data_IF_834106699536
#
_entry.id   IF_834106699536
#
_cell.length_a   1.000
_cell.length_b   1.000
_cell.length_c   1.000
_cell.angle_alpha   90.00
_cell.angle_beta   90.00
_cell.angle_gamma   90.00
#
_symmetry.space_group_name_H-M   'P 1'
#
loop_
_entity.id
_entity.type
_entity.pdbx_description
1 polymer ?
#
# COMPACT_ATOMS: atom_id res chain seq x y z
N UNK A 1 23.23 10.17 9.28
CA UNK A 1 22.76 9.83 7.96
C UNK A 1 21.56 9.59 7.33
N UNK A 2 21.84 10.56 5.92
CA UNK A 2 20.22 10.97 5.38
C UNK A 2 19.60 9.95 4.81
N UNK A 3 18.89 9.04 5.14
CA UNK A 3 18.23 7.65 4.02
C UNK A 3 18.05 8.71 2.94
N UNK A 4 18.56 7.90 1.75
CA UNK A 4 17.84 8.53 0.74
C UNK A 4 16.54 7.70 0.19
N UNK A 5 15.56 8.87 0.34
CA UNK A 5 14.16 8.18 -0.25
C UNK A 5 14.61 6.78 -1.85
N UNK A 6 13.83 6.02 -1.13
CA UNK A 6 14.49 4.60 -2.47
C UNK A 6 13.55 5.37 -3.72
N UNK A 7 14.73 5.47 -4.57
CA UNK A 7 14.71 5.74 -5.78
C UNK A 7 14.12 4.24 -6.37
N UNK A 8 12.83 4.36 -6.74
CA UNK A 8 12.30 3.51 -7.58
C UNK A 8 12.86 4.11 -8.80
N UNK A 9 13.93 3.31 -9.74
CA UNK A 9 14.25 3.44 -10.85
C UNK A 9 13.17 3.81 -12.01
N UNK A 10 12.71 4.66 -12.57
CA UNK A 10 11.87 4.98 -12.88
C UNK A 10 12.76 4.94 -14.74
N UNK A 11 12.86 4.18 -15.04
CA UNK A 11 13.92 4.18 -16.17
C UNK A 11 12.82 4.39 -17.36
N UNK A 12 11.61 4.45 -17.19
CA UNK A 12 10.18 4.66 -18.42
C UNK A 12 9.73 5.46 -18.59
N UNK A 13 9.93 6.54 -17.80
CA UNK A 13 8.89 8.20 -18.00
C UNK A 13 10.74 9.07 -18.29
N UNK A 14 10.53 9.65 -19.63
CA UNK A 14 11.37 10.56 -20.01
C UNK A 14 11.52 12.19 -18.91
N UNK A 15 11.03 11.86 -17.77
CA UNK A 15 11.02 12.83 -17.00
C UNK A 15 11.75 12.41 -15.86
N UNK A 16 12.99 12.14 -15.31
CA UNK A 16 13.55 12.27 -14.41
C UNK A 16 13.26 12.99 -13.18
N UNK A 17 12.20 13.21 -12.44
CA UNK A 17 11.98 13.55 -11.48
C UNK A 17 12.26 12.66 -10.37
N UNK A 18 12.69 13.06 -9.19
CA UNK A 18 12.67 12.16 -7.81
C UNK A 18 10.99 12.13 -6.94
N UNK A 19 10.91 11.33 -7.38
CA UNK A 19 8.97 11.47 -6.74
C UNK A 19 9.20 11.09 -5.71
N UNK A 20 8.52 11.46 -4.34
CA UNK A 20 8.85 10.85 -2.76
C UNK A 20 7.55 9.82 -3.00
N UNK A 21 7.81 8.41 -2.84
CA UNK A 21 6.74 7.63 -2.95
C UNK A 21 6.50 7.11 -1.35
N UNK A 22 5.33 6.87 -1.04
CA UNK A 22 4.98 6.32 0.55
C UNK A 22 5.56 5.17 0.32
N UNK A 23 6.69 4.62 1.57
CA UNK A 23 7.00 3.46 1.24
C UNK A 23 6.34 2.17 1.01
N UNK A 24 5.44 1.75 0.87
CA UNK A 24 5.15 0.12 1.09
C UNK A 24 3.68 -0.07 -0.24
N UNK A 25 3.02 1.49 -0.79
CA UNK A 25 2.36 1.10 -1.94
C UNK A 25 3.04 1.06 -2.80
N UNK A 26 3.29 -0.13 -3.58
CA UNK A 26 4.10 0.07 -4.67
C UNK A 26 3.43 0.84 -5.66
N UNK A 27 3.69 1.70 -6.68
CA UNK A 27 3.25 1.87 -7.79
C UNK A 27 3.16 1.27 -8.67
N UNK A 28 1.52 1.10 -8.77
CA UNK A 28 1.33 -0.01 -10.30
C UNK A 28 2.19 0.57 -10.88
N UNK A 29 3.34 0.64 -11.31
CA UNK A 29 3.99 0.99 -12.32
C UNK A 29 3.61 0.15 -13.82
N UNK A 30 2.91 1.00 -14.12
CA UNK A 30 2.71 0.35 -15.94
C UNK A 30 4.30 0.86 -16.44
N UNK A 31 4.77 -0.12 -17.08
CA UNK A 31 5.81 -0.43 -17.94
C UNK A 31 5.51 -0.65 -19.37
N UNK A 32 5.99 0.46 -19.92
CA UNK A 32 5.58 0.10 -21.28
C UNK A 32 6.74 -1.07 -22.05
N UNK A 33 6.64 -2.01 -22.06
CA UNK A 33 7.59 -2.95 -22.29
C UNK A 33 7.78 -2.49 -24.15
N UNK A 34 8.62 -2.74 -24.66
CA UNK A 34 9.05 -2.31 -26.07
C UNK A 34 9.48 -3.57 -26.57
N UNK A 35 8.81 -3.81 -27.62
CA UNK A 35 9.09 -5.04 -28.19
C UNK A 35 10.24 -5.64 -28.37
N UNK A 36 10.72 -6.43 -28.17
CA UNK A 36 12.11 -7.49 -27.91
C UNK A 36 12.46 -7.40 -26.48
N UNK A 37 13.66 -7.87 -26.46
CA UNK A 37 14.07 -8.11 -25.03
C UNK A 37 14.58 -6.93 -24.57
N UNK A 38 14.18 -6.65 -23.18
CA UNK A 38 14.54 -5.35 -22.14
C UNK A 38 14.34 -5.91 -20.85
N UNK A 39 15.49 -4.85 -20.55
CA UNK A 39 15.76 -5.34 -18.76
C UNK A 39 14.84 -4.51 -18.05
N UNK A 40 14.37 -4.82 -17.05
CA UNK A 40 13.32 -3.36 -15.69
C UNK A 40 14.06 -4.12 -14.71
N UNK A 41 14.91 -2.84 -14.11
CA UNK A 41 15.15 -3.11 -12.73
C UNK A 41 14.57 -2.34 -12.03
N UNK A 42 14.40 -2.25 -10.39
CA UNK A 42 12.83 -1.71 -9.78
C UNK A 42 13.63 -2.21 -8.60
N UNK A 43 13.54 -1.50 -7.47
CA UNK A 43 13.76 -1.94 -6.19
C UNK A 43 12.73 -0.77 -5.17
N UNK A 44 11.80 -1.93 -4.53
CA UNK A 44 10.81 -2.29 -3.25
C UNK A 44 12.01 -2.30 -1.93
N UNK A 45 10.98 -1.21 -1.31
CA UNK A 45 11.85 -1.02 0.32
C UNK A 45 10.87 -1.64 0.69
N UNK A 46 10.74 -2.56 1.70
CA UNK A 46 9.77 -2.79 3.16
C UNK A 46 10.70 -2.25 4.46
N UNK A 47 9.61 -1.37 3.90
CA UNK A 47 10.02 -0.54 5.75
C UNK A 47 9.45 -1.31 7.17
N UNK A 48 10.53 -1.64 7.63
CA UNK A 48 9.63 -2.63 8.99
C UNK A 48 9.76 -1.30 10.90
N UNK A 49 10.48 -0.42 10.59
CA UNK A 49 10.58 0.60 11.41
C UNK A 49 9.46 1.82 10.71
N UNK A 50 8.47 2.81 11.97
CA UNK A 50 7.64 3.40 11.49
C UNK A 50 8.42 5.06 11.15
N UNK A 51 9.25 5.08 11.57
CA UNK A 51 10.30 6.43 11.11
C UNK A 51 11.83 6.54 11.57
N UNK A 52 12.62 7.47 10.79
CA UNK A 52 13.60 7.22 11.32
C UNK A 52 13.97 8.30 12.95
N UNK A 53 13.27 8.87 13.22
CA UNK A 53 12.98 9.16 14.49
C UNK A 53 12.08 8.73 15.45
N UNK A 54 11.67 7.53 14.92
CA UNK A 54 10.64 7.15 15.98
C UNK A 54 10.86 5.45 15.61
N UNK A 55 11.49 4.62 15.57
CA UNK A 55 11.58 3.40 15.07
C UNK A 55 11.07 2.58 15.82
N UNK A 56 9.69 2.83 16.24
CA UNK A 56 8.44 2.01 16.64
C UNK A 56 8.48 0.72 15.68
N UNK A 57 8.23 -0.96 15.90
CA UNK A 57 7.80 -1.52 14.75
C UNK A 57 9.09 -2.52 14.54
N UNK A 58 10.24 -1.97 15.13
CA UNK A 58 11.54 -2.69 14.85
C UNK A 58 11.62 -4.08 15.02
N UNK A 59 12.11 -5.25 14.40
CA UNK A 59 11.97 -6.77 15.10
C UNK A 59 13.36 -6.82 15.85
N UNK A 60 13.77 -7.34 16.72
CA UNK A 60 14.54 -7.50 17.24
C UNK A 60 14.78 -9.19 17.16
N UNK A 61 16.23 -9.33 16.54
CA UNK A 61 17.09 -10.41 15.99
C UNK A 61 17.53 -10.61 16.77
N UNK A 62 17.85 -10.50 17.87
CA UNK A 62 19.51 -10.84 19.00
C UNK A 62 18.45 -12.33 19.25
N UNK A 63 17.73 -13.00 19.45
CA UNK A 63 17.25 -14.47 20.13
C UNK A 63 17.86 -15.08 18.65
N UNK A 64 18.96 -15.95 19.37
CA UNK A 64 19.65 -16.85 18.01
C UNK A 64 18.30 -18.18 18.00
N UNK A 65 16.90 -18.22 18.33
CA UNK A 65 15.40 -18.55 17.63
C UNK A 65 15.00 -18.18 16.99
N UNK A 66 15.18 -16.52 16.88
CA UNK A 66 14.32 -15.77 15.93
C UNK A 66 14.67 -16.14 14.01
N UNK A 67 13.85 -16.32 13.65
CA UNK A 67 14.25 -16.68 12.81
C UNK A 67 13.63 -15.62 11.67
N UNK A 68 14.22 -14.93 10.68
CA UNK A 68 13.54 -13.87 9.65
C UNK A 68 13.30 -14.34 8.28
N UNK A 69 12.33 -14.61 7.88
CA UNK A 69 12.20 -15.42 6.25
C UNK A 69 11.14 -14.11 5.55
N UNK A 70 11.83 -13.72 4.39
CA UNK A 70 11.61 -13.64 2.98
C UNK A 70 10.65 -13.99 2.28
N UNK A 71 9.95 -14.55 2.06
CA UNK A 71 8.73 -15.12 0.94
C UNK A 71 8.98 -13.69 -0.48
N UNK A 72 8.85 -14.17 -1.43
CA UNK A 72 9.03 -13.58 -3.08
C UNK A 72 8.04 -14.36 -3.68
N UNK A 73 6.81 -14.05 -3.78
CA UNK A 73 6.12 -14.56 -4.84
C UNK A 73 6.15 -13.73 -6.11
N UNK A 74 6.16 -14.63 -7.05
CA UNK A 74 6.72 -13.85 -8.30
C UNK A 74 5.17 -13.92 -8.92
N UNK A 75 4.30 -13.35 -9.76
CA UNK A 75 2.91 -13.27 -10.21
C UNK A 75 2.94 -13.92 -11.57
N UNK A 76 2.07 -14.46 -12.55
CA UNK A 76 2.11 -14.22 -13.53
C UNK A 76 2.42 -13.34 -14.81
N UNK A 77 2.78 -13.38 -15.99
CA UNK A 77 3.37 -12.68 -17.02
C UNK A 77 2.00 -11.45 -17.08
N UNK A 78 0.98 -12.81 -17.18
CA UNK A 78 -0.71 -11.27 -17.49
C UNK A 78 -0.67 -10.55 -16.57
N UNK A 79 -0.42 -10.64 -14.86
CA UNK A 79 -0.39 -9.84 -13.80
C UNK A 79 0.46 -8.94 -13.87
N UNK A 80 1.78 -8.63 -15.10
CA UNK A 80 2.70 -7.88 -15.35
C UNK A 80 2.28 -6.84 -16.27
N UNK A 81 1.79 -7.65 -17.25
CA UNK A 81 1.69 -6.79 -18.52
C UNK A 81 0.39 -7.48 -19.78
N UNK A 82 -0.37 -6.83 -20.26
CA UNK A 82 -1.16 -7.08 -21.25
C UNK A 82 -0.56 -7.41 -22.36
N UNK A 83 -0.89 -8.25 -22.81
CA UNK A 83 0.12 -9.23 -24.13
C UNK A 83 -1.27 -8.72 -25.49
N UNK A 84 -0.54 -8.28 -26.41
CA UNK A 84 -1.35 -8.16 -27.80
C UNK A 84 -1.68 -9.50 -28.38
N UNK A 85 -2.67 -10.44 -28.82
CA UNK A 85 -2.99 -11.11 -29.57
C UNK A 85 -1.84 -12.11 -30.07
N UNK A 86 -1.40 -12.82 -29.61
CA UNK A 86 -0.50 -13.97 -30.65
C UNK A 86 0.87 -13.73 -29.86
N UNK A 87 0.98 -13.04 -29.32
CA UNK A 87 2.29 -11.95 -28.61
C UNK A 87 2.25 -13.11 -27.26
N UNK A 88 3.37 -13.73 -27.28
CA UNK A 88 4.46 -14.46 -26.26
C UNK A 88 5.06 -13.53 -25.08
N UNK A 89 5.30 -13.63 -23.81
CA UNK A 89 6.38 -13.27 -23.00
C UNK A 89 7.37 -14.03 -22.19
N UNK A 90 8.34 -13.70 -22.13
CA UNK A 90 8.74 -14.54 -21.25
C UNK A 90 9.56 -13.87 -19.58
N UNK A 91 9.49 -13.64 -18.45
CA UNK A 91 10.12 -13.03 -17.56
C UNK A 91 10.85 -13.34 -17.05
N UNK A 92 12.52 -13.21 -16.94
CA UNK A 92 13.46 -13.77 -16.46
C UNK A 92 13.97 -12.68 -15.14
N UNK A 93 13.42 -13.28 -13.31
CA UNK A 93 13.95 -12.18 -12.61
C UNK A 93 15.15 -12.74 -11.98
N UNK A 94 15.91 -11.78 -11.38
CA UNK A 94 17.16 -12.22 -10.55
C UNK A 94 16.33 -10.96 -9.21
N UNK A 95 16.85 -11.69 -7.81
CA UNK A 95 16.60 -10.46 -6.52
C UNK A 95 17.61 -10.87 -6.03
N UNK A 96 17.48 -9.36 -5.53
CA UNK A 96 19.05 -9.01 -4.86
C UNK A 96 18.16 -8.55 -3.36
N UNK A 97 18.54 -9.03 -2.11
CA UNK A 97 17.78 -9.11 -1.07
C UNK A 97 18.77 -8.10 0.12
N UNK A 98 18.84 -6.39 0.38
CA UNK A 98 19.62 -6.10 1.52
C UNK A 98 18.56 -6.05 2.44
N UNK A 99 18.98 -6.05 3.67
CA UNK A 99 18.70 -6.08 4.76
C UNK A 99 19.51 -5.01 5.59
N UNK A 100 19.14 -3.77 5.83
CA UNK A 100 19.50 -2.73 7.15
C UNK A 100 19.25 -2.82 8.65
N UNK A 101 19.78 -2.74 9.32
CA UNK A 101 19.51 -3.36 10.79
C UNK A 101 20.63 -2.50 11.82
N UNK A 102 19.95 -2.55 12.90
CA UNK A 102 20.87 -1.34 13.78
C UNK A 102 21.30 -2.10 14.80
N UNK A 103 22.02 -1.61 15.58
CA UNK A 103 22.83 -2.56 16.52
C UNK A 103 22.05 -1.83 17.87
N UNK A 104 21.75 -3.08 18.71
CA UNK A 104 21.55 -2.88 20.01
C UNK A 104 22.09 -1.53 20.90
N UNK A 105 21.41 -0.69 21.26
CA UNK A 105 22.42 0.38 22.18
C UNK A 105 22.76 0.03 23.02
N UNK A 106 24.25 0.44 23.72
CA UNK A 106 24.62 -0.04 25.21
C UNK A 106 23.84 0.75 26.11
N UNK A 107 23.08 1.22 26.14
CA UNK A 107 22.06 2.32 27.07
C UNK A 107 21.11 1.00 26.83
N UNK A 108 20.09 0.59 27.61
CA UNK A 108 19.16 -0.27 27.52
C UNK A 108 17.75 0.81 27.64
N UNK A 109 18.16 2.02 28.37
CA UNK A 109 17.21 3.07 28.26
C UNK A 109 16.86 3.84 26.62
N UNK A 110 17.91 3.24 25.99
CA UNK A 110 17.52 4.17 24.62
C UNK A 110 16.99 3.23 23.46
N UNK A 111 16.69 2.04 24.04
CA UNK A 111 16.05 0.96 23.05
C UNK A 111 14.55 1.96 22.69
N UNK A 112 14.43 1.59 21.51
CA UNK A 112 13.17 1.90 20.82
C UNK A 112 12.09 1.14 21.25
N UNK A 113 10.53 1.74 21.72
CA UNK A 113 9.54 0.80 21.65
C UNK A 113 9.02 -0.16 21.24
N UNK A 114 9.42 -1.43 21.52
CA UNK A 114 8.91 -2.79 21.20
C UNK A 114 7.88 -3.78 21.55
N UNK A 115 6.62 -2.92 21.70
CA UNK A 115 5.51 -3.19 22.23
C UNK A 115 4.76 -3.33 21.07
N UNK A 116 5.09 -2.61 19.62
CA UNK A 116 4.51 -2.82 18.69
C UNK A 116 5.46 -3.24 17.87
N UNK A 117 4.87 -4.07 16.55
CA UNK A 117 5.06 -4.34 15.43
C UNK A 117 4.48 -3.67 14.43
N UNK A 118 5.36 -3.26 13.25
CA UNK A 118 5.08 -2.85 11.71
C UNK A 118 4.36 -3.39 10.82
N UNK A 119 3.06 -3.69 10.67
CA UNK A 119 2.36 -4.65 9.67
C UNK A 119 1.76 -4.16 8.30
N UNK A 120 2.05 -4.95 7.00
CA UNK A 120 1.90 -4.56 6.05
C UNK A 120 0.72 -5.95 5.75
N UNK A 121 -0.83 -5.29 5.25
CA UNK A 121 -2.14 -6.69 5.26
C UNK A 121 -2.53 -6.01 4.40
N UNK A 122 -2.53 -6.83 3.42
CA UNK A 122 -3.69 -6.82 2.27
C UNK A 122 -4.69 -7.92 2.05
N UNK A 123 -5.56 -7.16 1.62
CA UNK A 123 -7.55 -8.03 1.58
C UNK A 123 -7.55 -7.63 -0.23
N UNK A 124 -7.83 -8.53 -0.30
CA UNK A 124 -8.90 -8.76 -1.86
C UNK A 124 -10.54 -9.15 -1.72
N UNK A 125 -11.06 -8.01 -2.19
CA UNK A 125 -12.77 -7.64 -2.20
C UNK A 125 -12.81 -7.89 -3.29
N UNK A 126 -14.26 -8.59 -3.91
CA UNK A 126 -14.49 -8.54 -5.21
C UNK A 126 -15.48 -7.95 -5.23
N UNK A 127 -15.81 -7.05 -6.72
CA UNK A 127 -16.99 -6.11 -6.69
C UNK A 127 -17.85 -7.12 -7.51
N UNK A 128 -19.11 -7.20 -6.90
CA UNK A 128 -20.16 -8.32 -7.57
C UNK A 128 -21.44 -6.99 -8.17
N UNK A 129 -21.36 -6.11 -7.39
CA UNK A 129 -22.55 -5.03 -7.81
C UNK A 129 -21.70 -3.20 -7.99
N UNK A 130 -22.72 -2.29 -8.18
CA UNK A 130 -22.18 -1.03 -8.35
C UNK A 130 -22.80 -0.37 -6.69
N UNK A 131 -22.19 0.74 -6.30
CA UNK A 131 -22.58 1.42 -5.01
C UNK A 131 -21.41 0.71 -3.97
N UNK A 132 -22.34 0.50 -2.95
CA UNK A 132 -21.57 0.22 -1.49
C UNK A 132 -20.83 -0.79 -1.33
N UNK A 133 -19.17 -0.73 -1.72
CA UNK A 133 -18.21 -2.09 -1.44
C UNK A 133 -17.52 -1.84 -0.11
N UNK A 134 -18.53 -2.55 1.34
CA UNK A 134 -17.67 -2.11 2.70
C UNK A 134 -16.53 -3.07 2.96
N UNK A 135 -15.81 -2.92 3.05
CA UNK A 135 -14.52 -3.83 3.51
C UNK A 135 -14.21 -4.02 4.84
N UNK A 136 -14.32 -4.71 5.79
CA UNK A 136 -13.98 -4.75 6.89
C UNK A 136 -12.38 -5.02 7.32
N UNK A 137 -12.42 -4.59 8.62
CA UNK A 137 -10.78 -4.30 9.02
C UNK A 137 -11.27 -4.97 10.20
N UNK A 138 -9.44 -5.65 10.93
CA UNK A 138 -9.61 -5.71 12.04
C UNK A 138 -9.73 -4.60 12.80
N UNK A 139 -10.46 -4.87 14.34
CA UNK A 139 -10.24 -4.22 15.48
C UNK A 139 -9.27 -4.54 16.30
N UNK A 140 -8.59 -3.38 17.40
CA UNK A 140 -7.72 -3.60 18.19
C UNK A 140 -5.90 -2.89 17.82
N UNK A 141 -5.87 -2.94 16.68
CA UNK A 141 -4.74 -1.96 15.39
C UNK A 141 -4.87 -0.92 15.67
N UNK A 142 -3.55 -0.26 15.49
CA UNK A 142 -3.76 1.14 15.40
C UNK A 142 -3.41 1.36 13.55
N UNK A 143 -4.25 1.70 12.87
CA UNK A 143 -3.66 2.16 11.81
C UNK A 143 -3.04 3.46 11.02
N UNK A 144 -2.15 3.33 10.09
CA UNK A 144 -1.62 4.50 9.62
C UNK A 144 -1.87 5.29 8.30
N UNK A 145 -2.04 4.12 7.62
CA UNK A 145 -3.11 4.39 5.74
C UNK A 145 -3.80 3.18 5.44
N UNK A 146 -4.53 3.41 4.56
CA UNK A 146 -5.23 2.38 4.21
C UNK A 146 -5.67 2.53 2.62
N UNK A 147 -5.02 2.22 1.63
CA UNK A 147 -5.13 2.02 0.31
C UNK A 147 -5.67 1.20 0.10
N UNK A 148 -6.59 1.43 -1.00
CA UNK A 148 -7.40 0.87 -2.30
C UNK A 148 -7.13 0.81 -3.67
N UNK A 149 -6.73 -0.13 -3.87
CA UNK A 149 -6.41 -0.37 -5.60
C UNK A 149 -7.80 -1.06 -6.36
N UNK A 150 -8.52 -0.11 -6.82
CA UNK A 150 -10.03 -0.36 -7.82
C UNK A 150 -9.29 -0.83 -9.06
N UNK A 151 -10.19 -1.95 -9.53
CA UNK A 151 -9.77 -2.93 -10.44
C UNK A 151 -10.98 -3.29 -11.02
N UNK A 152 -11.83 -2.62 -12.60
CA UNK A 152 -13.22 -2.88 -12.87
C UNK A 152 -12.27 -3.17 -13.91
N UNK A 153 -13.29 -4.08 -14.92
CA UNK A 153 -12.81 -4.88 -16.17
C UNK A 153 -11.68 -5.54 -16.40
N UNK A 154 -11.21 -6.06 -15.52
CA UNK A 154 -9.15 -6.09 -15.22
C UNK A 154 -8.54 -5.19 -15.74
N UNK A 155 -9.08 -3.60 -15.51
CA UNK A 155 -8.18 -2.79 -16.01
C UNK A 155 -8.32 -1.54 -14.25
N UNK A 156 -6.97 -0.80 -13.98
CA UNK A 156 -7.25 0.04 -12.82
C UNK A 156 -8.37 1.04 -13.85
N UNK A 157 -9.15 1.48 -12.06
CA UNK A 157 -10.03 2.23 -12.61
C UNK A 157 -10.64 3.68 -11.66
N UNK A 158 -9.99 4.31 -11.69
CA UNK A 158 -10.57 5.80 -10.46
C UNK A 158 -12.20 6.28 -11.27
N UNK A 159 -12.46 6.16 -12.24
CA UNK A 159 -13.65 6.85 -13.02
C UNK A 159 -14.75 6.39 -12.59
N UNK A 160 -14.83 5.08 -11.79
CA UNK A 160 -15.97 4.54 -11.43
C UNK A 160 -16.01 4.74 -10.01
N UNK A 161 -14.98 5.18 -9.16
CA UNK A 161 -14.97 4.99 -8.21
C UNK A 161 -15.75 6.88 -7.85
N UNK A 162 -17.09 6.85 -6.91
CA UNK A 162 -17.92 8.14 -6.51
C UNK A 162 -17.40 8.45 -5.02
N UNK A 163 -16.77 7.83 -4.11
CA UNK A 163 -16.64 7.95 -2.68
C UNK A 163 -15.76 7.30 -1.87
N UNK A 164 -15.18 7.34 -1.25
CA UNK A 164 -14.29 6.76 -0.26
C UNK A 164 -14.86 7.10 1.17
N UNK A 165 -15.22 6.29 1.75
CA UNK A 165 -15.37 6.50 3.29
C UNK A 165 -14.65 4.91 4.25
N UNK A 166 -14.69 6.12 5.36
CA UNK A 166 -14.13 5.13 6.37
C UNK A 166 -15.72 5.17 7.40
N UNK A 167 -16.04 3.67 7.75
CA UNK A 167 -17.21 3.83 8.81
C UNK A 167 -16.68 3.14 10.52
N UNK A 168 -17.00 3.66 11.11
CA UNK A 168 -16.82 3.16 12.18
C UNK A 168 -18.28 2.63 13.31
N UNK A 169 -18.43 2.14 14.23
CA UNK A 169 -19.66 1.79 14.48
C UNK A 169 -20.66 1.58 14.34
N UNK A 170 -20.30 0.62 13.23
CA UNK A 170 -21.46 -0.12 12.12
C UNK A 170 -22.12 1.08 11.17
N UNK A 171 -22.32 2.56 11.80
CA UNK A 171 -23.00 4.09 11.12
C UNK A 171 -22.33 5.11 10.84
N UNK A 172 -21.46 5.66 11.88
CA UNK A 172 -20.60 6.86 12.11
C UNK A 172 -19.73 6.91 10.95
N UNK A 173 -19.61 8.05 10.11
CA UNK A 173 -18.80 8.17 8.89
C UNK A 173 -18.01 9.38 9.05
N UNK A 174 -17.45 9.30 9.62
CA UNK A 174 -16.38 9.92 9.99
C UNK A 174 -15.34 10.89 9.13
N UNK A 175 -15.32 10.46 8.48
CA UNK A 175 -14.48 10.41 6.99
C UNK A 175 -14.92 9.46 5.78
N UNK A 176 -15.29 10.69 5.15
CA UNK A 176 -16.12 10.29 3.87
C UNK A 176 -15.80 11.30 2.95
N UNK A 177 -14.96 11.11 1.60
CA UNK A 177 -14.46 11.99 0.69
C UNK A 177 -15.02 11.21 -0.45
N UNK A 178 -15.57 11.98 -1.47
CA UNK A 178 -15.67 12.06 -3.16
C UNK A 178 -14.11 11.97 -3.95
N UNK A 179 -14.61 11.15 -4.44
CA UNK A 179 -13.33 11.00 -5.63
C UNK A 179 -12.13 11.96 -6.20
N UNK A 180 -12.68 13.09 -6.28
CA UNK A 180 -11.95 14.26 -7.16
C UNK A 180 -11.36 15.16 -5.28
N UNK A 181 -11.98 14.92 -4.14
CA UNK A 181 -11.34 15.17 -3.01
C UNK A 181 -10.16 14.42 -2.67
N UNK A 182 -10.04 13.26 -2.81
CA UNK A 182 -9.43 11.94 -2.36
C UNK A 182 -8.22 11.92 -3.56
N UNK A 183 -8.26 12.47 -4.60
CA UNK A 183 -6.89 12.79 -5.82
C UNK A 183 -6.34 13.93 -5.30
N UNK A 184 -7.18 14.89 -4.99
CA UNK A 184 -6.37 16.01 -4.76
C UNK A 184 -5.68 16.35 -3.22
N UNK A 185 -6.61 15.81 -2.35
CA UNK A 185 -5.78 15.15 -1.19
C UNK A 185 -3.97 14.45 -1.64
N UNK A 186 -4.60 13.44 -2.27
CA UNK A 186 -3.26 12.75 -2.49
C UNK A 186 -2.41 13.34 -3.52
N UNK A 187 -2.84 14.12 -4.50
CA UNK A 187 -1.49 15.08 -4.99
C UNK A 187 -1.04 16.17 -4.20
N UNK A 188 -1.94 16.55 -3.41
CA UNK A 188 -1.14 17.81 -2.17
C UNK A 188 -0.20 16.80 -0.63
N UNK A 189 -0.17 15.48 -0.89
CA UNK A 189 1.15 14.36 0.15
C UNK A 189 1.56 14.52 -0.56
N UNK A 190 1.70 14.11 -1.61
CA UNK A 190 2.54 13.38 -2.49
C UNK A 190 3.21 13.83 -4.05
N UNK A 191 2.80 14.89 -3.56
CA UNK A 191 3.46 16.13 -4.97
C UNK A 191 3.15 15.02 -6.22
N UNK A 192 2.23 13.93 -6.42
CA UNK A 192 1.99 13.94 -7.54
C UNK A 192 0.54 13.03 -7.97
N UNK A 193 0.12 13.03 -9.11
CA UNK A 193 -0.50 11.60 -9.91
C UNK A 193 -0.42 10.80 -8.99
N UNK A 194 -0.73 9.91 -7.96
CA UNK A 194 -0.85 8.45 -7.92
C UNK A 194 -1.45 7.56 -9.08
N UNK A 195 -0.90 6.21 -9.61
CA UNK A 195 -1.98 5.64 -10.70
C UNK A 195 -3.32 5.39 -10.41
N UNK A 196 -3.99 5.18 -11.25
CA UNK A 196 -4.93 5.04 -11.95
C UNK A 196 -5.57 3.98 -11.23
N UNK A 197 -6.87 4.39 -9.83
CA UNK A 197 -7.47 2.93 -9.52
C UNK A 197 -6.81 3.27 -8.02
N UNK A 198 -5.61 4.38 -7.95
CA UNK A 198 -5.44 4.09 -6.13
C UNK A 198 -5.79 5.17 -5.40
N UNK A 199 -6.30 4.82 -4.63
CA UNK A 199 -7.05 5.88 -3.22
C UNK A 199 -6.57 5.51 -1.90
N UNK A 200 -5.59 6.39 -1.63
CA UNK A 200 -5.07 6.55 -0.04
C UNK A 200 -5.96 7.09 0.97
N UNK A 201 -6.36 6.58 2.28
CA UNK A 201 -6.60 7.41 3.56
C UNK A 201 -5.00 7.61 3.99
N UNK A 202 -4.36 8.35 4.66
CA UNK A 202 -3.09 8.31 4.63
C UNK A 202 -3.76 9.41 6.31
N UNK A 203 -3.64 8.92 7.62
CA UNK A 203 -3.95 9.46 8.72
C UNK A 203 -2.02 9.28 9.55
N UNK A 204 -1.20 9.37 9.08
CA UNK A 204 -0.20 9.49 9.54
C UNK A 204 0.73 10.42 8.66
N UNK A 205 0.23 11.49 7.50
CA UNK A 205 0.84 12.44 6.84
C UNK A 205 1.66 13.36 7.78
N UNK A 206 1.43 13.98 8.94
CA UNK A 206 1.71 14.39 9.68
C UNK A 206 3.25 14.11 10.69
N UNK A 207 3.69 12.52 10.28
CA UNK A 207 4.50 11.55 11.38
C UNK A 207 4.14 11.65 12.58
N UNK A 208 3.05 12.30 13.29
CA UNK A 208 2.62 11.96 14.01
C UNK A 208 1.46 11.24 14.91
N UNK A 209 1.64 10.54 16.19
CA UNK A 209 1.12 9.06 16.32
C UNK A 209 -0.46 9.89 16.85
N UNK A 210 -0.75 11.15 17.18
CA UNK A 210 -1.80 11.61 17.23
C UNK A 210 -3.17 11.62 16.30
N UNK A 211 -2.37 11.02 14.89
CA UNK A 211 -3.76 11.34 13.70
C UNK A 211 -4.17 10.16 13.55
N UNK A 212 -3.30 8.80 13.85
CA UNK A 212 -3.51 7.31 13.95
C UNK A 212 -4.59 7.14 14.20
N UNK A 213 -5.39 6.21 13.74
CA UNK A 213 -7.11 5.54 14.00
C UNK A 213 -6.67 4.17 14.94
N UNK A 214 -6.95 4.54 16.16
CA UNK A 214 -6.72 3.43 17.29
C UNK A 214 -7.91 2.44 17.27
N UNK A 215 -8.48 1.37 16.43
CA UNK A 215 -8.77 0.92 16.28
C UNK A 215 -10.04 0.04 17.68
N UNK A 216 -8.66 0.12 18.78
CA UNK A 216 -9.27 -1.08 19.71
C UNK A 216 -10.43 0.15 20.40
N UNK A 217 -10.82 1.52 20.08
CA UNK A 217 -11.89 2.31 20.68
C UNK A 217 -13.26 2.18 19.97
N UNK A 218 -13.56 1.10 18.90
CA UNK A 218 -14.17 1.06 18.44
C UNK A 218 -14.99 -0.44 18.01
N UNK A 219 -15.86 -0.55 18.26
CA UNK A 219 -16.34 -1.95 18.25
C UNK A 219 -16.56 -2.90 17.00
N UNK A 220 -16.50 -2.13 15.82
CA UNK A 220 -15.99 -2.42 14.21
C UNK A 220 -15.86 -1.29 13.39
N UNK A 221 -14.87 -1.59 12.68
CA UNK A 221 -14.16 -0.38 11.55
C UNK A 221 -14.13 -1.34 9.86
N UNK A 222 -14.81 -0.21 9.35
CA UNK A 222 -15.18 -0.37 7.40
C UNK A 222 -13.96 0.31 7.15
N UNK A 223 -14.07 0.30 5.60
CA UNK A 223 -13.47 0.94 4.80
C UNK A 223 -14.75 0.90 4.04
N UNK A 224 -15.12 1.71 2.77
CA UNK A 224 -15.76 1.35 2.08
C UNK A 224 -15.44 2.07 0.40
N UNK A 225 -15.47 1.26 -0.42
CA UNK A 225 -15.73 2.31 -1.60
C UNK A 225 -16.89 2.27 -2.56
N UNK A 226 -17.60 3.38 -2.55
CA UNK A 226 -18.66 3.40 -3.35
C UNK A 226 -18.04 3.32 -4.86
N UNK A 227 -18.76 2.47 -5.89
CA UNK A 227 -18.63 2.38 -7.21
C UNK A 227 -19.88 3.15 -8.07
N UNK A 228 -19.65 4.22 -8.63
CA UNK A 228 -20.66 4.74 -9.50
C UNK A 228 -21.80 3.54 -10.31
N UNK A 229 -23.21 4.32 -9.65
CA UNK A 229 -24.50 3.33 -10.44
C UNK A 229 -24.38 3.08 -12.22
N UNK A 230 -23.78 4.51 -12.22
CA UNK A 230 -23.36 4.53 -14.12
C UNK A 230 -22.30 3.36 -14.77
N UNK A 231 -21.46 2.69 -13.57
CA UNK A 231 -20.32 1.57 -13.89
C UNK A 231 -21.03 0.28 -14.37
N UNK A 232 -20.28 -0.10 -15.57
CA UNK A 232 -20.26 -1.23 -15.83
C UNK A 232 -19.52 -2.21 -15.81
N UNK A 233 -19.80 -2.98 -15.00
CA UNK A 233 -19.32 -4.68 -14.49
C UNK A 233 -19.23 -5.77 -15.50
N UNK A 234 -18.09 -5.55 -16.17
CA UNK A 234 -18.25 -6.86 -16.75
C UNK A 234 -18.17 -8.47 -15.68
N UNK A 235 -17.84 -9.36 -17.17
CA UNK A 235 -17.81 -10.75 -16.40
C UNK A 235 -16.50 -10.83 -15.63
N UNK A 236 -16.16 -11.13 -14.72
CA UNK A 236 -15.21 -11.35 -13.52
C UNK A 236 -13.62 -9.97 -13.46
N UNK A 237 -13.02 -10.22 -12.96
CA UNK A 237 -11.66 -9.37 -12.67
C UNK A 237 -12.34 -8.25 -12.21
N UNK A 238 -13.40 -7.88 -11.43
CA UNK A 238 -13.60 -6.59 -10.86
C UNK A 238 -13.86 -7.12 -9.04
N UNK A 239 -12.08 -5.88 -8.98
CA UNK A 239 -12.16 -6.14 -6.89
C UNK A 239 -11.40 -4.94 -6.28
N UNK A 240 -11.25 -4.75 -5.50
CA UNK A 240 -10.65 -3.59 -4.54
C UNK A 240 -9.73 -4.51 -3.76
N UNK A 241 -8.57 -4.01 -4.27
CA UNK A 241 -7.22 -4.80 -3.27
C UNK A 241 -7.09 -3.54 -1.99
N UNK A 242 -6.99 -4.09 -0.63
CA UNK A 242 -7.06 -2.66 0.37
C UNK A 242 -6.08 -3.15 1.09
N UNK A 243 -4.77 -2.51 1.21
CA UNK A 243 -3.35 -2.50 1.59
C UNK A 243 -3.70 -1.56 3.01
N UNK A 244 -3.26 -2.40 4.09
CA UNK A 244 -3.64 -1.88 5.34
C UNK A 244 -2.27 -1.51 5.87
N UNK A 245 -1.55 -0.03 6.32
CA UNK A 245 -0.05 -0.23 7.21
C UNK A 245 -0.75 0.09 8.67
N UNK A 246 -0.20 -0.37 9.50
CA UNK A 246 -0.78 -0.88 10.81
C UNK A 246 0.44 -0.71 11.92
N UNK A 247 0.17 -0.91 13.14
CA UNK A 247 0.64 -0.94 14.45
C UNK A 247 0.16 -2.09 15.24
N UNK A 248 0.66 -3.39 15.03
CA UNK A 248 0.01 -4.17 15.97
C UNK A 248 0.89 -4.41 17.09
N UNK A 249 0.11 -5.02 18.67
CA UNK A 249 0.69 -4.40 20.10
C UNK A 249 1.06 -5.90 19.82
N UNK A 250 2.47 -6.42 20.27
CA UNK A 250 2.74 -7.72 20.78
C UNK A 250 2.34 -7.84 22.43
N UNK A 251 1.76 -9.08 22.75
CA UNK A 251 1.52 -9.29 23.87
C UNK A 251 2.78 -9.90 24.46
#
# INVERSE_FOLDING_TARGET
MKSRPGTFATAFTATNQPQYEPPAIAEVARFAVPNGASAIDFTVELPIKLTEQDPIGLIIAQNPQTQLTLEITNGAVSDLTTLAAGATATVVGQWSVGMEYFEAPANPSAMPDMTFVHVWQEQRVPVAATGQNPIQLLVGDTYLRIAHVVQLNGALNRADVDRIALVLNQADTPYTVDRWLALYRQRRIYGKDLGDGLFIHDFFVPETQRDMINSALYSDLRTRVDIAAAAVLGAGNNFIDTVVEKLVQVA
#
